data_IF_688865084597
#
_entry.id   IF_688865084597
#
_cell.length_a   1.000
_cell.length_b   1.000
_cell.length_c   1.000
_cell.angle_alpha   90.00
_cell.angle_beta   90.00
_cell.angle_gamma   90.00
#
_symmetry.space_group_name_H-M   'P 1'
#
loop_
_entity.id
_entity.type
_entity.pdbx_description
1 polymer ?
#
# COMPACT_ATOMS: atom_id res chain seq x y z
N UNK A 1 23.09 22.89 -6.18
CA UNK A 1 22.35 21.91 -4.56
C UNK A 1 21.82 22.79 -3.87
N UNK A 2 20.10 22.42 -4.38
CA UNK A 2 19.51 22.84 -2.92
C UNK A 2 18.83 21.87 -2.53
N UNK A 3 19.15 22.25 -1.02
CA UNK A 3 18.54 21.14 -0.14
C UNK A 3 17.06 20.72 -0.07
N UNK A 4 16.10 19.54 -0.25
CA UNK A 4 14.98 19.34 0.22
C UNK A 4 14.79 18.94 1.42
N UNK A 5 14.76 20.11 2.01
CA UNK A 5 14.34 20.57 3.63
C UNK A 5 12.67 20.33 3.73
N UNK A 6 12.10 19.24 3.88
CA UNK A 6 11.08 19.30 4.11
C UNK A 6 10.74 19.36 5.66
N UNK A 7 9.92 20.46 6.11
CA UNK A 7 9.86 20.97 7.26
C UNK A 7 8.75 19.81 8.13
N UNK A 8 9.58 19.32 9.00
CA UNK A 8 8.53 18.84 10.12
C UNK A 8 7.63 19.50 10.89
N UNK A 9 6.17 19.69 10.45
CA UNK A 9 5.43 20.26 11.81
C UNK A 9 5.08 19.00 13.05
N UNK A 10 5.78 20.08 13.89
CA UNK A 10 5.48 19.55 15.76
C UNK A 10 4.36 20.30 15.99
N UNK A 11 3.40 19.28 16.13
CA UNK A 11 2.13 19.62 16.97
C UNK A 11 2.37 19.31 18.06
N UNK A 12 2.44 19.72 19.05
CA UNK A 12 2.51 19.91 20.57
C UNK A 12 1.24 19.68 21.71
N UNK A 13 -0.16 20.13 20.42
CA UNK A 13 -1.67 19.14 21.14
C UNK A 13 -2.46 18.94 20.35
N UNK A 14 -2.01 17.57 19.75
CA UNK A 14 -2.65 17.08 18.55
C UNK A 14 -4.28 17.10 19.13
N UNK A 15 -5.10 18.14 18.59
CA UNK A 15 -6.79 17.93 18.26
C UNK A 15 -6.76 16.34 18.23
N UNK A 16 -7.27 15.21 18.86
CA UNK A 16 -8.04 14.35 18.60
C UNK A 16 -8.59 13.96 17.50
N UNK A 17 -8.16 13.92 16.72
CA UNK A 17 -9.23 13.25 15.50
C UNK A 17 -10.06 12.26 15.37
N UNK A 18 -11.26 12.75 15.67
CA UNK A 18 -12.00 11.67 16.20
C UNK A 18 -12.89 11.49 15.19
N UNK A 19 -12.00 10.49 14.05
CA UNK A 19 -12.32 9.57 12.78
C UNK A 19 -11.14 8.76 12.91
N UNK A 20 -10.80 7.54 12.58
CA UNK A 20 -10.65 7.04 11.98
C UNK A 20 -10.28 7.51 10.28
N UNK A 21 -9.59 7.66 10.06
CA UNK A 21 -9.43 8.07 8.45
C UNK A 21 -10.49 7.16 7.93
N UNK A 22 -11.45 7.44 7.06
CA UNK A 22 -12.20 6.25 6.22
C UNK A 22 -11.55 6.08 5.65
N UNK A 23 -10.62 5.11 5.32
CA UNK A 23 -9.34 4.17 4.45
C UNK A 23 -10.34 3.50 3.48
N UNK A 24 -10.83 4.71 2.16
CA UNK A 24 -11.29 4.32 1.09
C UNK A 24 -10.25 2.81 0.50
N UNK A 25 -11.08 1.84 0.36
CA UNK A 25 -10.68 0.87 -0.34
C UNK A 25 -9.53 1.18 -1.43
N UNK A 26 -8.60 0.09 -1.51
CA UNK A 26 -7.09 0.73 -2.45
C UNK A 26 -7.11 -0.64 -2.44
N UNK A 27 -6.64 -1.43 -3.75
CA UNK A 27 -6.59 -2.53 -4.14
C UNK A 27 -4.62 -3.11 -4.34
N UNK A 28 -4.18 -3.68 -3.92
CA UNK A 28 -2.48 -3.41 -3.78
C UNK A 28 -2.37 -4.38 -4.92
N UNK A 29 -1.16 -4.37 -5.81
CA UNK A 29 -0.65 -5.03 -6.90
C UNK A 29 -0.27 -5.97 -6.29
N UNK A 30 0.28 -6.18 -5.39
CA UNK A 30 1.00 -7.35 -4.80
C UNK A 30 0.02 -8.58 -4.42
N UNK A 31 -0.52 -8.11 -4.43
CA UNK A 31 -2.01 -9.35 -3.97
C UNK A 31 -2.51 -10.20 -5.59
N UNK A 32 -2.18 -9.51 -6.53
CA UNK A 32 -1.61 -10.56 -7.65
C UNK A 32 -1.04 -11.55 -7.72
N UNK A 33 0.25 -11.34 -6.71
CA UNK A 33 0.86 -12.42 -6.76
C UNK A 33 0.70 -13.38 -5.45
N UNK A 34 -0.52 -13.33 -4.64
CA UNK A 34 -0.86 -14.22 -3.79
C UNK A 34 -1.88 -15.56 -3.95
N UNK A 35 -1.63 -16.60 -3.52
CA UNK A 35 -2.60 -17.55 -3.82
C UNK A 35 -3.90 -17.42 -3.09
N UNK A 36 -5.13 -17.42 -3.97
CA UNK A 36 -6.13 -17.16 -2.76
C UNK A 36 -7.13 -15.87 -3.46
N UNK A 37 -6.11 -14.84 -3.80
CA UNK A 37 -7.20 -13.52 -4.13
C UNK A 37 -8.01 -14.34 -5.41
N UNK A 38 -7.75 -15.08 -6.67
CA UNK A 38 -8.86 -15.54 -7.34
C UNK A 38 -9.87 -16.05 -6.82
N UNK A 39 -9.83 -16.69 -5.45
CA UNK A 39 -10.85 -17.76 -4.91
C UNK A 39 -11.69 -16.61 -3.97
N UNK A 40 -10.95 -15.66 -3.38
CA UNK A 40 -12.01 -14.38 -2.74
C UNK A 40 -12.84 -13.71 -3.97
N UNK A 41 -11.84 -13.57 -4.92
CA UNK A 41 -13.00 -12.94 -6.29
C UNK A 41 -13.87 -13.48 -6.76
N UNK A 42 -13.34 -14.97 -7.24
CA UNK A 42 -14.65 -15.47 -7.30
C UNK A 42 -15.77 -16.34 -6.47
N UNK A 43 -15.55 -16.44 -5.54
CA UNK A 43 -16.78 -16.65 -4.03
C UNK A 43 -17.26 -15.06 -3.88
N UNK A 44 -16.42 -14.30 -3.90
CA UNK A 44 -17.33 -12.97 -3.76
C UNK A 44 -18.28 -12.53 -5.12
N UNK A 45 -18.03 -12.69 -6.29
CA UNK A 45 -19.10 -12.52 -7.43
C UNK A 45 -19.39 -13.79 -7.57
N UNK A 46 -19.38 -14.47 -6.95
CA UNK A 46 -20.89 -15.94 -7.21
C UNK A 46 -21.82 -15.82 -5.84
N UNK A 47 -21.61 -15.39 -4.68
CA UNK A 47 -22.37 -14.92 -3.34
C UNK A 47 -23.23 -13.52 -3.56
N UNK A 48 -22.67 -12.98 -4.61
CA UNK A 48 -23.81 -11.75 -4.81
C UNK A 48 -23.85 -11.51 -6.11
N UNK A 49 -24.25 -12.66 -7.36
CA UNK A 49 -24.76 -13.46 -8.68
C UNK A 49 -26.22 -12.10 -9.01
N UNK A 50 -26.87 -12.65 -7.62
CA UNK A 50 -28.52 -11.15 -8.26
C UNK A 50 -28.28 -10.19 -8.02
N UNK A 51 -27.13 -9.56 -7.66
CA UNK A 51 -26.65 -7.93 -7.53
C UNK A 51 -26.21 -7.20 -8.50
N UNK A 52 -26.64 -6.01 -8.56
CA UNK A 52 -25.98 -5.46 -9.81
C UNK A 52 -24.62 -5.04 -9.96
N UNK A 53 -24.35 -4.47 -10.44
CA UNK A 53 -22.33 -4.87 -10.00
C UNK A 53 -21.66 -3.77 -9.30
N UNK A 54 -22.40 -2.56 -9.48
CA UNK A 54 -21.92 -1.40 -7.83
C UNK A 54 -22.11 -2.42 -6.55
N UNK A 55 -22.78 -2.71 -6.43
CA UNK A 55 -22.91 -3.72 -4.72
C UNK A 55 -22.06 -4.84 -4.79
N UNK A 56 -22.12 -5.64 -6.29
CA UNK A 56 -20.74 -6.53 -6.34
C UNK A 56 -19.82 -6.01 -6.17
N UNK A 57 -19.50 -4.68 -6.67
CA UNK A 57 -18.01 -4.19 -6.47
C UNK A 57 -17.42 -3.41 -4.91
N UNK A 58 -18.61 -3.09 -4.64
CA UNK A 58 -18.60 -2.80 -2.90
C UNK A 58 -18.22 -4.16 -2.19
N UNK A 59 -18.80 -4.85 -2.34
CA UNK A 59 -18.96 -6.17 -1.82
C UNK A 59 -17.66 -6.71 -1.37
N UNK A 60 -17.41 -7.04 -2.96
CA UNK A 60 -15.97 -7.46 -3.40
C UNK A 60 -14.50 -6.78 -2.53
N UNK A 61 -14.94 -5.25 -2.63
CA UNK A 61 -14.06 -4.24 -1.73
C UNK A 61 -13.68 -4.43 -0.40
N UNK A 62 -14.87 -4.61 0.37
CA UNK A 62 -14.53 -5.12 1.69
C UNK A 62 -14.52 -6.58 1.90
N UNK A 63 -14.71 -7.21 1.33
CA UNK A 63 -14.16 -8.95 1.62
C UNK A 63 -12.33 -8.56 1.36
N UNK A 64 -11.97 -8.16 0.16
CA UNK A 64 -10.34 -7.70 -0.22
C UNK A 64 -9.99 -7.28 0.94
N UNK A 65 -10.59 -6.19 2.12
CA UNK A 65 -10.51 -5.05 2.74
C UNK A 65 -10.15 -5.91 4.12
N UNK A 66 -10.89 -7.07 4.26
CA UNK A 66 -10.47 -8.25 5.47
C UNK A 66 -9.42 -9.17 5.06
N UNK A 67 -10.19 -9.94 3.83
CA UNK A 67 -8.98 -10.84 3.44
C UNK A 67 -6.87 -10.22 3.77
N UNK A 68 -6.84 -8.77 3.05
CA UNK A 68 -5.64 -8.36 2.94
C UNK A 68 -5.25 -7.94 4.47
N UNK A 69 -5.97 -7.73 5.22
CA UNK A 69 -5.24 -7.59 6.56
C UNK A 69 -4.41 -8.38 7.31
N UNK A 70 -5.00 -10.24 7.07
CA UNK A 70 -4.49 -11.12 7.36
C UNK A 70 -3.27 -11.15 6.70
N UNK A 71 -3.37 -11.62 5.07
CA UNK A 71 -2.54 -11.29 4.37
C UNK A 71 -1.37 -10.21 4.17
N UNK A 72 -1.09 -9.43 4.74
CA UNK A 72 0.06 -8.20 5.20
C UNK A 72 0.85 -8.87 5.59
N UNK A 73 0.49 -9.11 7.06
CA UNK A 73 0.78 -9.85 8.18
C UNK A 73 1.54 -11.04 8.19
N UNK A 74 1.03 -11.93 7.42
CA UNK A 74 1.47 -13.05 6.64
C UNK A 74 2.53 -12.91 5.77
N UNK A 75 2.89 -11.76 5.00
CA UNK A 75 3.80 -11.65 4.26
C UNK A 75 5.27 -10.93 4.71
N UNK A 76 5.10 -10.28 6.19
CA UNK A 76 6.11 -9.74 6.92
C UNK A 76 6.50 -11.29 7.85
N UNK A 77 5.97 -11.64 8.10
CA UNK A 77 5.69 -12.93 8.80
C UNK A 77 6.99 -14.00 8.54
N UNK A 78 6.29 -14.25 7.11
CA UNK A 78 7.13 -15.28 5.99
C UNK A 78 8.07 -14.82 5.51
N UNK A 79 8.81 -13.33 5.15
CA UNK A 79 10.23 -12.88 5.19
C UNK A 79 11.12 -13.18 6.45
N UNK A 80 10.51 -12.73 7.33
CA UNK A 80 11.42 -12.72 8.84
C UNK A 80 11.68 -14.31 8.95
N UNK A 81 10.85 -15.30 8.81
CA UNK A 81 10.76 -16.64 9.33
C UNK A 81 11.77 -17.01 8.35
N UNK A 82 11.76 -16.72 6.87
CA UNK A 82 12.92 -17.22 5.69
C UNK A 82 14.13 -16.69 5.85
N UNK A 83 14.29 -15.46 6.25
CA UNK A 83 15.96 -14.92 6.86
C UNK A 83 15.96 -15.49 8.27
N UNK A 84 15.32 -16.23 9.01
CA UNK A 84 16.14 -17.06 10.12
C UNK A 84 16.45 -18.36 9.39
N UNK A 85 15.31 -18.90 8.98
CA UNK A 85 16.11 -20.45 8.20
C UNK A 85 16.96 -20.16 7.56
N UNK A 86 17.75 -19.06 6.33
CA UNK A 86 18.47 -19.00 5.77
C UNK A 86 19.94 -18.92 6.79
N UNK A 87 19.34 -17.68 7.82
CA UNK A 87 20.41 -17.81 8.80
C UNK A 87 21.25 -18.95 9.53
N UNK A 88 20.36 -19.59 10.35
CA UNK A 88 20.38 -20.82 10.43
C UNK A 88 21.40 -22.16 9.80
N UNK A 89 21.08 -22.18 8.16
CA UNK A 89 21.59 -23.07 7.69
C UNK A 89 23.08 -22.55 7.46
N UNK A 90 23.26 -20.91 7.28
CA UNK A 90 24.53 -20.45 7.47
C UNK A 90 25.82 -21.21 8.70
N UNK A 91 25.29 -20.50 10.04
CA UNK A 91 25.64 -21.08 10.82
C UNK A 91 25.73 -22.65 10.77
N UNK A 92 24.90 -23.72 11.09
CA UNK A 92 25.23 -24.88 10.94
C UNK A 92 26.61 -25.54 9.76
N UNK A 93 26.89 -24.90 9.49
CA UNK A 93 28.00 -25.52 8.61
C UNK A 93 28.00 -25.94 6.88
N UNK A 94 27.06 -25.14 6.65
CA UNK A 94 26.64 -25.63 5.08
C UNK A 94 26.51 -27.16 4.13
N UNK A 95 26.37 -28.14 5.60
CA UNK A 95 26.14 -29.12 5.10
C UNK A 95 24.61 -30.07 4.85
N UNK A 96 24.22 -28.90 4.72
CA UNK A 96 22.34 -29.39 4.49
C UNK A 96 21.90 -28.97 3.20
N UNK A 97 21.46 -30.10 2.65
CA UNK A 97 20.95 -30.68 1.36
C UNK A 97 20.63 -29.07 0.22
N UNK A 98 21.14 -29.21 -0.53
CA UNK A 98 21.65 -28.04 -1.42
C UNK A 98 20.36 -27.56 -2.00
N UNK A 99 19.70 -28.85 -2.11
CA UNK A 99 18.20 -28.49 -2.81
C UNK A 99 16.99 -27.49 -1.91
N UNK A 100 17.31 -27.92 -0.32
CA UNK A 100 16.07 -27.19 0.49
C UNK A 100 17.05 -25.63 0.40
N UNK A 101 18.38 -25.70 0.35
CA UNK A 101 18.76 -23.97 0.41
C UNK A 101 18.37 -23.67 -0.90
N UNK A 102 18.78 -24.00 -2.20
CA UNK A 102 17.95 -23.74 -3.42
C UNK A 102 16.38 -22.88 -3.23
N UNK A 103 15.45 -24.18 -2.55
CA UNK A 103 13.86 -23.64 -2.24
C UNK A 103 13.63 -23.24 -1.41
N UNK A 104 14.73 -22.34 -0.13
CA UNK A 104 14.44 -21.20 0.31
C UNK A 104 14.97 -19.93 -0.06
N UNK A 105 16.23 -20.07 -0.94
CA UNK A 105 16.41 -18.50 -1.97
C UNK A 105 15.27 -18.75 -2.97
N UNK A 106 14.49 -19.85 -3.55
CA UNK A 106 13.66 -19.25 -4.11
C UNK A 106 12.37 -18.53 -3.48
N UNK A 107 11.88 -19.00 -2.43
CA UNK A 107 10.59 -18.70 -1.99
C UNK A 107 11.30 -17.65 -1.33
N UNK A 108 12.40 -17.28 -0.80
CA UNK A 108 13.03 -15.52 -0.60
C UNK A 108 12.60 -14.36 -1.43
N UNK A 109 13.29 -14.89 -2.63
CA UNK A 109 13.06 -13.97 -3.72
C UNK A 109 11.73 -14.18 -4.01
N UNK A 110 10.87 -14.83 -3.91
CA UNK A 110 9.61 -14.58 -4.35
C UNK A 110 8.74 -13.39 -3.25
N UNK A 111 9.07 -13.76 -2.07
CA UNK A 111 8.63 -12.98 -0.84
C UNK A 111 8.89 -11.38 -1.57
N UNK A 112 10.35 -11.20 -1.81
CA UNK A 112 10.86 -9.70 -2.00
C UNK A 112 10.32 -9.08 -2.51
N UNK A 113 9.87 -9.82 -3.78
CA UNK A 113 8.99 -9.27 -5.06
C UNK A 113 7.90 -8.93 -4.64
N UNK A 114 7.25 -9.51 -3.79
CA UNK A 114 5.80 -8.68 -3.52
C UNK A 114 5.73 -7.60 -2.52
N UNK A 115 7.50 -7.73 -1.25
CA UNK A 115 7.40 -6.44 -0.71
C UNK A 115 7.45 -5.74 -1.46
N UNK A 116 8.58 -5.83 -3.15
CA UNK A 116 8.58 -4.70 -3.20
C UNK A 116 8.09 -4.03 -4.30
N UNK A 117 7.17 -4.75 -5.10
CA UNK A 117 5.95 -4.67 -5.47
C UNK A 117 4.70 -3.75 -4.83
N UNK A 118 5.13 -4.02 -3.32
CA UNK A 118 3.70 -3.44 -1.95
C UNK A 118 4.57 -1.99 -1.69
N UNK A 119 5.60 -1.84 -1.47
CA UNK A 119 6.42 -0.80 -1.58
C UNK A 119 6.74 -0.10 -2.69
N UNK A 120 6.87 0.03 -3.91
CA UNK A 120 6.72 0.55 -5.28
C UNK A 120 5.16 1.27 -5.73
N UNK A 121 4.23 1.00 -5.16
CA UNK A 121 2.86 0.90 -5.70
C UNK A 121 2.99 2.20 -4.22
N UNK A 122 3.14 2.33 -3.13
CA UNK A 122 3.17 3.31 -2.00
C UNK A 122 3.86 4.30 -2.17
N UNK A 123 5.29 4.04 -2.38
CA UNK A 123 6.49 4.89 -2.90
C UNK A 123 5.83 6.09 -4.51
N UNK A 124 4.60 5.40 -5.16
CA UNK A 124 4.03 6.16 -5.91
C UNK A 124 5.21 6.12 -7.54
N UNK A 125 6.05 5.11 -7.31
CA UNK A 125 7.94 4.87 -7.86
C UNK A 125 7.05 4.86 -9.59
N UNK A 126 5.54 4.18 -10.06
CA UNK A 126 5.46 4.43 -11.64
C UNK A 126 5.26 5.56 -11.47
N UNK A 127 4.86 6.70 -11.37
CA UNK A 127 4.98 8.20 -11.48
C UNK A 127 6.02 9.25 -11.58
N UNK A 128 7.34 8.22 -11.52
CA UNK A 128 9.00 8.80 -11.36
C UNK A 128 9.18 8.20 -12.72
N UNK A 129 8.44 7.12 -12.89
CA UNK A 129 8.61 6.32 -14.98
C UNK A 129 7.94 7.08 -15.63
N UNK A 130 6.75 7.25 -15.55
CA UNK A 130 5.87 8.02 -16.39
C UNK A 130 5.30 9.63 -15.92
N UNK A 131 5.62 10.11 -14.98
CA UNK A 131 5.42 11.59 -14.59
C UNK A 131 6.59 12.28 -15.26
N UNK A 132 7.93 11.83 -16.11
CA UNK A 132 8.28 12.84 -17.35
C UNK A 132 7.88 12.99 -18.03
N UNK A 133 6.85 12.29 -18.65
CA UNK A 133 5.93 12.71 -19.98
C UNK A 133 4.77 13.25 -19.31
N UNK A 134 5.44 14.62 -19.94
CA UNK A 134 4.59 15.68 -19.98
C UNK A 134 2.74 15.50 -20.51
N UNK A 135 2.26 14.44 -20.11
CA UNK A 135 1.15 14.27 -20.13
C UNK A 135 0.03 14.39 -19.76
N UNK A 136 -1.09 14.70 -20.81
CA UNK A 136 -2.31 15.30 -20.47
C UNK A 136 -2.76 14.18 -18.95
N UNK A 137 -3.04 12.92 -18.88
CA UNK A 137 -3.24 12.28 -17.55
C UNK A 137 -2.35 12.92 -16.66
N UNK A 138 -0.97 13.30 -17.09
CA UNK A 138 0.06 13.61 -15.44
C UNK A 138 -0.64 15.08 -14.86
N UNK A 139 -1.16 15.87 -15.95
CA UNK A 139 -1.57 17.07 -15.48
C UNK A 139 -2.84 17.22 -14.94
N UNK A 140 -3.98 16.63 -15.48
CA UNK A 140 -5.01 16.23 -14.68
C UNK A 140 -5.16 15.28 -13.56
N UNK A 141 -4.30 14.61 -13.12
CA UNK A 141 -3.99 13.55 -11.80
C UNK A 141 -3.14 14.55 -10.94
N UNK A 142 -2.21 15.63 -11.05
CA UNK A 142 -1.75 16.95 -10.58
C UNK A 142 -2.35 17.43 -10.03
N UNK A 143 -3.78 17.97 -11.28
CA UNK A 143 -5.12 19.10 -10.92
C UNK A 143 -5.85 18.36 -9.78
N UNK A 144 -6.40 17.13 -10.00
CA UNK A 144 -7.46 16.79 -9.04
C UNK A 144 -6.70 16.85 -8.01
N UNK A 145 -5.33 16.31 -7.26
CA UNK A 145 -4.71 16.31 -6.30
C UNK A 145 -4.60 17.68 -5.32
N UNK A 146 -3.89 18.66 -6.72
CA UNK A 146 -4.02 20.16 -6.33
C UNK A 146 -5.53 20.52 -5.37
N UNK A 147 -6.39 20.21 -6.01
CA UNK A 147 -8.25 20.54 -5.50
C UNK A 147 -8.29 19.86 -4.26
N UNK A 148 -7.99 17.87 -4.09
CA UNK A 148 -8.14 17.39 -3.03
C UNK A 148 -7.01 18.02 -1.65
N UNK A 149 -5.82 18.51 -1.98
CA UNK A 149 -4.89 18.96 -1.39
C UNK A 149 -5.06 20.59 -0.79
N UNK A 150 -5.97 21.60 -1.89
CA UNK A 150 -6.50 22.77 -1.64
C UNK A 150 -6.95 22.81 0.15
N UNK A 151 -6.05 23.74 0.97
CA UNK A 151 -6.38 23.99 2.32
C UNK A 151 -7.09 25.34 1.89
N UNK A 152 -8.42 25.38 1.76
CA UNK A 152 -9.14 26.79 1.62
C UNK A 152 -8.92 27.91 2.52
N UNK A 153 -8.57 27.47 3.69
CA UNK A 153 -8.26 28.44 5.00
C UNK A 153 -7.49 27.99 5.71
N UNK A 154 -6.66 28.76 6.55
CA UNK A 154 -6.43 28.27 7.92
C UNK A 154 -7.46 28.68 9.14
N UNK A 155 -7.73 27.86 9.87
CA UNK A 155 -8.63 28.66 11.20
C UNK A 155 -7.56 28.74 12.49
N UNK A 156 -7.51 30.39 13.35
CA UNK A 156 -7.03 30.56 14.34
C UNK A 156 -7.29 30.08 15.64
N UNK A 157 -6.54 29.90 16.68
CA UNK A 157 -6.94 29.27 17.80
C UNK A 157 -8.46 30.49 18.62
N UNK A 158 -8.37 31.55 17.84
CA UNK A 158 -10.10 32.18 17.78
C UNK A 158 -11.22 32.26 17.08
N UNK A 159 -11.01 31.25 16.39
CA UNK A 159 -11.85 30.78 15.10
C UNK A 159 -11.89 31.72 14.36
N UNK A 160 -10.80 32.93 13.98
CA UNK A 160 -10.64 33.21 12.58
C UNK A 160 -9.63 32.68 11.62
N UNK A 161 -10.61 32.97 10.29
CA UNK A 161 -10.51 32.10 8.93
C UNK A 161 -9.12 32.86 8.31
N UNK A 162 -8.25 32.59 8.42
CA UNK A 162 -6.86 33.15 7.55
C UNK A 162 -7.02 32.69 6.26
N UNK A 163 -7.37 33.29 4.99
CA UNK A 163 -7.39 32.86 3.46
C UNK A 163 -5.97 33.59 2.70
N UNK A 164 -5.45 33.31 1.95
CA UNK A 164 -4.71 33.66 0.88
C UNK A 164 -5.68 34.85 0.18
N UNK A 165 -5.81 35.92 0.23
CA UNK A 165 -6.17 37.06 -0.51
C UNK A 165 -5.12 36.98 -1.72
N UNK A 166 -5.80 36.67 -3.03
CA UNK A 166 -5.13 36.47 -4.49
C UNK A 166 -5.08 37.87 -4.84
#
# INVERSE_FOLDING_TARGET
PASDHYPILLDRDPAVRSGRPQCKFKFENAWCLESGLDEVVHQCWYNYSDKTIVPKLEACADELSDWSRSHCHKLRYEIEECRKKLLQVREQGGDSNANYIGALHKRMTHLLVQEDMFWRQRAKTHWYRDGDLNTRFFHASATSRKKVNRMPYLEDASGRRISDSS
#
